data_IF_514828897164
#
_entry.id   IF_514828897164
#
_cell.length_a   1.000
_cell.length_b   1.000
_cell.length_c   1.000
_cell.angle_alpha   90.00
_cell.angle_beta   90.00
_cell.angle_gamma   90.00
#
_symmetry.space_group_name_H-M   'P 1'
#
loop_
_entity.id
_entity.type
_entity.pdbx_description
1 polymer ?
#
# COMPACT_ATOMS: atom_id res chain seq x y z
N UNK A 1 6.04 0.52 20.29
CA UNK A 1 6.50 1.94 20.23
C UNK A 1 7.76 2.30 20.90
N UNK A 2 8.90 1.98 20.75
CA UNK A 2 9.91 2.36 21.15
C UNK A 2 10.34 3.80 21.70
N UNK A 3 10.38 4.32 22.78
CA UNK A 3 10.39 5.73 23.41
C UNK A 3 10.07 6.07 24.36
N UNK A 4 10.46 7.06 25.07
CA UNK A 4 9.77 8.16 26.23
C UNK A 4 8.22 8.19 25.68
N UNK A 5 8.15 9.16 26.52
CA UNK A 5 6.89 10.40 26.89
C UNK A 5 6.71 11.52 25.91
N UNK A 6 6.06 11.95 24.64
CA UNK A 6 5.89 12.90 24.28
C UNK A 6 5.83 14.37 25.32
N UNK A 7 6.92 15.45 25.31
CA UNK A 7 6.66 16.54 26.33
C UNK A 7 5.31 17.14 26.42
N UNK A 8 4.84 17.43 25.11
CA UNK A 8 3.41 18.00 24.66
C UNK A 8 2.17 17.30 25.45
N UNK A 9 2.45 15.96 25.65
CA UNK A 9 1.36 15.18 26.16
C UNK A 9 1.09 15.66 27.89
N UNK A 10 1.99 16.28 28.89
CA UNK A 10 2.28 16.62 30.15
C UNK A 10 1.66 18.06 30.10
N UNK A 11 0.86 18.37 31.57
CA UNK A 11 0.26 19.56 31.28
C UNK A 11 1.25 20.14 32.98
N UNK A 12 1.71 21.50 32.54
CA UNK A 12 2.11 22.06 33.80
C UNK A 12 3.66 21.85 33.87
N UNK A 13 4.47 21.41 32.96
CA UNK A 13 6.24 21.39 32.76
C UNK A 13 6.60 22.55 32.49
N UNK A 14 7.24 23.02 33.17
CA UNK A 14 8.59 24.17 32.58
C UNK A 14 9.55 23.56 31.43
N UNK A 15 10.07 24.49 31.11
CA UNK A 15 11.69 23.96 29.91
C UNK A 15 11.95 23.50 30.84
N UNK A 16 12.45 23.32 32.28
CA UNK A 16 13.53 23.09 32.92
C UNK A 16 13.57 21.74 33.63
N UNK A 17 11.80 21.00 33.50
CA UNK A 17 11.75 19.97 33.99
C UNK A 17 11.50 18.41 32.96
N UNK A 18 11.56 19.84 31.34
CA UNK A 18 11.44 18.79 30.11
C UNK A 18 12.95 18.28 30.17
N UNK A 19 13.74 19.10 30.31
CA UNK A 19 15.44 18.89 30.40
C UNK A 19 15.93 18.03 30.90
N UNK A 20 15.66 17.91 32.20
CA UNK A 20 15.52 17.21 33.63
C UNK A 20 15.48 15.82 33.39
N UNK A 21 13.93 15.40 32.88
CA UNK A 21 13.32 14.45 32.69
C UNK A 21 13.30 13.87 31.21
N UNK A 22 14.12 14.32 30.69
CA UNK A 22 14.24 13.91 29.53
C UNK A 22 14.88 12.63 29.02
N UNK A 23 15.20 11.82 28.37
CA UNK A 23 16.08 10.61 27.89
C UNK A 23 16.88 10.90 26.72
N UNK A 24 18.31 10.90 27.08
CA UNK A 24 19.38 11.55 26.11
C UNK A 24 19.12 10.41 24.87
N UNK A 25 18.60 9.49 24.43
CA UNK A 25 18.97 9.12 23.50
C UNK A 25 17.16 9.29 22.08
N UNK A 26 16.12 9.49 22.96
CA UNK A 26 14.52 9.19 22.25
C UNK A 26 14.24 11.05 22.46
N UNK A 27 14.98 12.19 23.34
CA UNK A 27 14.88 13.06 23.81
C UNK A 27 12.91 13.67 24.27
N UNK A 28 12.28 12.41 24.53
CA UNK A 28 11.00 12.52 25.18
C UNK A 28 11.58 12.24 26.98
N UNK A 29 10.44 12.51 27.86
CA UNK A 29 10.07 12.05 28.84
C UNK A 29 10.81 10.46 29.32
N UNK A 30 11.15 10.61 30.36
CA UNK A 30 11.76 8.96 30.39
C UNK A 30 10.38 8.28 30.68
N UNK A 31 10.56 7.22 29.91
CA UNK A 31 9.53 6.03 30.60
C UNK A 31 10.34 4.72 30.95
N UNK A 32 9.77 4.18 31.79
CA UNK A 32 10.73 2.98 32.49
C UNK A 32 11.96 3.24 32.97
N UNK A 33 12.51 4.43 33.47
CA UNK A 33 13.66 4.57 33.64
C UNK A 33 14.00 3.67 34.34
N UNK A 34 15.92 3.45 33.56
CA UNK A 34 16.83 2.90 34.30
C UNK A 34 18.25 3.87 34.37
N UNK A 35 18.97 3.78 35.05
CA UNK A 35 20.06 4.51 35.33
C UNK A 35 21.46 3.69 34.81
N UNK A 36 22.03 4.52 34.25
CA UNK A 36 23.19 4.05 33.60
C UNK A 36 24.55 4.59 35.09
N UNK A 37 25.27 3.52 35.35
CA UNK A 37 26.04 4.03 36.70
C UNK A 37 27.23 4.59 36.43
N UNK A 38 27.77 5.09 35.05
CA UNK A 38 28.81 5.39 34.82
C UNK A 38 28.47 7.28 34.71
N UNK A 39 27.64 7.47 34.05
CA UNK A 39 27.26 9.12 33.92
C UNK A 39 25.77 9.19 34.75
N UNK A 40 25.59 8.04 35.54
CA UNK A 40 24.38 8.19 36.73
C UNK A 40 23.02 9.27 36.02
N UNK A 41 23.04 9.34 34.52
CA UNK A 41 22.12 9.86 33.59
C UNK A 41 20.98 8.45 33.81
N UNK A 42 19.57 9.15 33.60
CA UNK A 42 18.58 8.09 33.35
C UNK A 42 17.97 7.83 32.08
N UNK A 43 17.48 6.91 31.57
CA UNK A 43 17.06 6.86 30.05
C UNK A 43 15.92 5.92 30.01
N UNK A 44 15.13 5.79 28.72
CA UNK A 44 14.12 4.89 29.17
C UNK A 44 14.90 3.47 28.70
N UNK A 45 14.18 2.58 29.41
CA UNK A 45 14.61 0.93 29.34
C UNK A 45 15.07 0.62 27.81
N UNK A 46 13.84 0.98 26.92
CA UNK A 46 13.73 0.06 25.88
C UNK A 46 14.91 0.74 24.78
N UNK A 47 15.39 2.50 25.06
CA UNK A 47 16.33 3.32 24.07
C UNK A 47 17.69 2.51 24.07
N UNK A 48 18.38 2.39 25.88
CA UNK A 48 19.51 2.10 26.49
C UNK A 48 19.68 0.15 26.30
N UNK A 49 18.41 -0.13 26.51
CA UNK A 49 18.76 -1.89 26.05
C UNK A 49 18.28 -1.82 24.37
N UNK A 50 18.46 -1.23 23.64
CA UNK A 50 18.21 -0.86 21.85
C UNK A 50 20.11 -0.88 21.54
N UNK A 51 19.99 0.63 22.43
CA UNK A 51 21.44 0.87 21.88
C UNK A 51 22.78 0.39 22.43
N UNK A 52 22.14 -0.84 23.57
CA UNK A 52 23.54 -1.81 23.77
C UNK A 52 22.93 -2.92 23.20
N UNK A 53 22.08 -3.33 22.43
CA UNK A 53 22.21 -4.36 21.42
C UNK A 53 23.25 -4.28 20.38
N UNK A 54 23.28 -3.04 19.98
CA UNK A 54 24.49 -3.12 18.88
C UNK A 54 25.84 -2.41 19.44
N UNK A 55 25.80 -1.73 20.42
CA UNK A 55 26.96 -1.07 21.23
C UNK A 55 27.05 -1.95 22.97
N UNK A 56 28.51 -1.49 23.21
CA UNK A 56 28.82 -2.50 24.56
C UNK A 56 29.34 -1.24 25.52
N UNK A 57 28.96 0.03 25.27
CA UNK A 57 29.25 1.45 25.78
C UNK A 57 28.20 2.59 26.14
N UNK A 58 28.78 3.48 27.13
CA UNK A 58 27.29 4.37 26.98
C UNK A 58 27.35 5.63 26.42
N UNK A 59 25.76 5.74 26.04
CA UNK A 59 26.09 6.64 24.64
C UNK A 59 26.62 8.26 24.79
N UNK A 60 26.19 8.47 26.28
CA UNK A 60 27.09 9.75 26.66
C UNK A 60 28.22 10.03 26.97
N UNK A 61 28.96 9.19 27.63
CA UNK A 61 30.38 9.32 28.36
C UNK A 61 31.29 7.82 27.58
N UNK A 62 30.94 7.06 26.84
CA UNK A 62 31.31 5.78 25.85
C UNK A 62 32.39 4.95 27.27
N UNK A 63 31.80 4.73 28.44
CA UNK A 63 32.36 3.57 29.03
C UNK A 63 31.99 2.19 28.85
N UNK A 64 32.61 1.69 29.21
CA UNK A 64 32.02 0.14 29.20
C UNK A 64 30.58 0.41 30.01
N UNK A 65 29.41 -0.43 29.30
CA UNK A 65 28.33 -0.72 29.52
C UNK A 65 27.46 -2.09 29.39
N UNK A 66 26.76 -2.46 29.83
CA UNK A 66 26.16 -3.79 29.76
C UNK A 66 25.04 -3.73 30.04
N UNK A 67 23.71 -4.53 29.46
CA UNK A 67 22.37 -4.46 30.04
C UNK A 67 22.22 -5.02 31.58
N UNK A 68 22.99 -6.08 31.61
CA UNK A 68 23.07 -5.99 33.51
C UNK A 68 23.77 -5.11 34.26
N UNK A 69 24.65 -3.99 33.73
CA UNK A 69 24.87 -3.12 34.48
C UNK A 69 24.00 -1.74 35.07
N UNK A 70 22.95 -2.18 34.43
CA UNK A 70 21.75 -0.95 33.97
C UNK A 70 21.37 -0.85 35.92
N UNK A 71 21.43 -0.03 36.39
CA UNK A 71 20.78 0.20 37.47
C UNK A 71 19.18 0.77 37.67
N UNK A 72 18.70 0.34 39.06
CA UNK A 72 17.55 0.87 39.47
C UNK A 72 17.05 2.03 39.30
N UNK A 73 16.03 3.11 39.05
CA UNK A 73 16.07 4.23 39.70
C UNK A 73 15.73 4.77 40.82
N UNK A 74 16.19 5.84 41.50
CA UNK A 74 15.71 6.09 43.09
C UNK A 74 13.89 6.41 43.31
N UNK A 75 13.57 6.29 44.16
CA UNK A 75 12.31 5.92 44.48
C UNK A 75 12.09 7.90 44.39
N UNK A 76 12.64 8.66 44.58
CA UNK A 76 12.16 10.06 44.11
C UNK A 76 12.33 10.18 42.61
N UNK A 77 12.80 9.81 41.84
CA UNK A 77 12.90 10.01 40.19
C UNK A 77 11.29 9.30 39.75
N UNK A 78 10.99 8.51 40.58
CA UNK A 78 9.98 7.15 40.19
C UNK A 78 8.42 7.92 40.37
N UNK A 79 8.36 8.62 41.90
CA UNK A 79 7.84 9.18 42.26
C UNK A 79 7.34 10.63 41.76
N UNK A 80 8.23 11.22 41.19
CA UNK A 80 8.53 13.13 40.44
C UNK A 80 7.61 12.64 38.98
N UNK A 81 8.03 11.20 38.33
CA UNK A 81 7.29 10.82 37.12
C UNK A 81 6.26 10.55 37.54
N UNK A 82 5.90 9.81 38.13
CA UNK A 82 4.22 8.66 38.48
C UNK A 82 3.41 10.06 38.96
N UNK A 83 3.82 11.25 39.45
CA UNK A 83 2.76 12.57 39.30
C UNK A 83 3.06 13.58 38.65
N UNK A 84 3.51 13.60 37.76
CA UNK A 84 2.91 14.34 36.58
C UNK A 84 1.95 14.00 35.84
N UNK A 85 1.29 15.23 35.35
CA UNK A 85 -0.20 14.97 34.59
C UNK A 85 -0.26 14.75 33.15
N UNK A 86 -0.39 13.64 32.69
CA UNK A 86 -0.21 13.77 31.47
C UNK A 86 -2.09 13.23 30.84
N UNK A 87 -2.46 13.67 29.53
CA UNK A 87 -3.36 13.38 29.24
C UNK A 87 -3.86 12.27 28.25
N UNK A 88 -4.75 11.55 28.45
CA UNK A 88 -4.73 10.23 27.90
C UNK A 88 -4.18 9.91 26.19
N UNK A 89 -3.39 8.82 26.25
CA UNK A 89 -3.31 8.65 24.56
C UNK A 89 -4.12 8.84 23.31
N UNK A 90 -5.50 8.94 24.13
CA UNK A 90 -6.84 8.81 23.15
C UNK A 90 -7.14 10.18 22.97
N UNK A 91 -6.48 11.71 24.07
CA UNK A 91 -6.59 12.63 23.91
C UNK A 91 -7.26 13.53 22.31
N UNK A 92 -6.72 12.55 21.35
CA UNK A 92 -7.26 13.01 19.96
C UNK A 92 -8.48 12.90 19.62
N UNK A 93 -8.58 11.60 20.03
CA UNK A 93 -9.99 10.99 20.30
C UNK A 93 -11.04 11.13 20.66
N UNK A 94 -11.14 12.58 22.06
CA UNK A 94 -12.06 13.07 22.54
C UNK A 94 -11.99 12.84 24.05
N UNK A 95 -10.87 12.10 24.45
CA UNK A 95 -10.77 11.47 25.97
C UNK A 95 -10.41 13.02 26.76
N UNK A 96 -11.04 13.32 27.82
CA UNK A 96 -10.87 14.94 27.97
C UNK A 96 -9.98 14.64 29.33
N UNK A 97 -9.92 13.42 29.66
CA UNK A 97 -8.99 12.75 31.08
C UNK A 97 -7.27 13.52 30.91
N UNK A 98 -6.64 13.54 31.99
CA UNK A 98 -5.52 14.32 32.62
C UNK A 98 -5.44 13.52 33.61
N UNK A 99 -4.63 12.84 34.35
CA UNK A 99 -4.26 11.89 35.01
C UNK A 99 -3.13 11.58 35.52
N UNK A 100 -2.67 11.79 36.69
CA UNK A 100 -1.58 11.55 37.05
C UNK A 100 -0.39 10.13 36.56
N UNK A 101 0.50 10.04 36.11
CA UNK A 101 1.13 9.05 35.35
C UNK A 101 1.34 7.95 35.56
N UNK A 102 1.21 7.47 36.94
CA UNK A 102 0.79 6.59 37.84
C UNK A 102 -0.60 5.86 37.16
N UNK A 103 -1.65 6.58 37.09
CA UNK A 103 -2.91 6.00 36.99
C UNK A 103 -3.11 6.03 35.36
N UNK A 104 -1.92 6.43 34.87
CA UNK A 104 -1.85 6.24 33.33
C UNK A 104 -2.74 4.99 32.36
N UNK A 105 -2.14 3.93 33.09
CA UNK A 105 -2.31 2.56 32.26
C UNK A 105 -3.41 1.90 32.95
N UNK A 106 -3.94 2.37 34.06
CA UNK A 106 -5.32 2.36 34.61
C UNK A 106 -6.65 3.11 33.74
N UNK A 107 -6.26 3.99 33.78
CA UNK A 107 -7.55 4.53 32.42
C UNK A 107 -7.22 4.28 31.72
N UNK A 108 -6.06 3.69 30.92
CA UNK A 108 -6.55 2.99 29.17
C UNK A 108 -6.76 1.93 29.19
N UNK A 109 -6.91 1.18 30.12
CA UNK A 109 -7.37 -0.51 30.37
C UNK A 109 -9.22 -0.29 30.44
N UNK A 110 -9.76 1.34 30.60
CA UNK A 110 -10.88 1.43 30.92
C UNK A 110 -11.45 2.87 30.03
N UNK A 111 -10.42 3.25 29.08
CA UNK A 111 -10.62 4.70 28.42
C UNK A 111 -12.39 3.90 27.30
N UNK A 112 -12.66 4.72 27.68
CA UNK A 112 -14.40 4.87 26.44
C UNK A 112 -13.80 5.52 25.36
N UNK A 113 -13.01 6.11 25.22
CA UNK A 113 -12.39 7.02 23.67
C UNK A 113 -11.47 5.75 23.06
N UNK A 114 -11.36 4.67 23.82
CA UNK A 114 -10.10 3.83 23.04
C UNK A 114 -10.12 3.53 21.40
N UNK A 115 -9.21 3.73 20.89
CA UNK A 115 -9.10 3.83 19.45
C UNK A 115 -9.39 2.21 19.06
N UNK A 116 -10.64 2.08 18.41
CA UNK A 116 -11.42 1.08 17.77
C UNK A 116 -11.17 1.39 16.67
N UNK A 117 -10.67 0.22 15.42
CA UNK A 117 -10.07 0.69 13.81
C UNK A 117 -11.60 0.81 13.22
N UNK A 118 -11.37 2.08 12.78
CA UNK A 118 -13.32 2.18 11.97
C UNK A 118 -13.08 1.29 10.96
N UNK A 119 -14.26 0.24 10.99
CA UNK A 119 -14.43 -0.86 9.94
C UNK A 119 -14.44 -0.45 8.63
N UNK A 120 -14.57 0.91 8.34
CA UNK A 120 -14.85 1.42 6.65
C UNK A 120 -13.61 2.00 6.40
N UNK A 121 -12.86 3.00 7.24
CA UNK A 121 -11.57 3.03 6.90
C UNK A 121 -10.37 3.03 7.54
N UNK A 122 -10.09 1.61 8.01
CA UNK A 122 -9.44 1.25 8.57
C UNK A 122 -8.47 2.15 9.88
N UNK A 123 -8.62 3.69 9.75
CA UNK A 123 -8.50 4.77 10.30
C UNK A 123 -8.74 4.84 11.66
N UNK A 124 -7.99 5.40 12.42
CA UNK A 124 -7.94 5.61 14.56
C UNK A 124 -9.28 6.49 14.20
N UNK A 125 -10.02 5.77 14.99
CA UNK A 125 -11.59 6.56 15.16
C UNK A 125 -11.26 7.87 15.94
N UNK A 126 -11.30 9.18 15.69
CA UNK A 126 -12.04 10.28 16.38
C UNK A 126 -13.46 10.34 16.49
N UNK A 127 -13.81 10.75 17.94
CA UNK A 127 -15.51 11.00 17.80
C UNK A 127 -16.20 12.62 16.70
N UNK A 128 -16.89 11.67 16.49
CA UNK A 128 -17.89 12.55 14.74
C UNK A 128 -16.70 12.84 13.81
N UNK A 129 -16.33 11.36 13.58
CA UNK A 129 -15.10 11.09 12.61
C UNK A 129 -16.47 11.09 11.34
N UNK A 130 -16.71 12.40 10.27
CA UNK A 130 -17.11 12.30 8.93
C UNK A 130 -16.08 11.71 8.05
N UNK A 131 -16.22 10.17 7.93
CA UNK A 131 -15.60 9.81 7.02
C UNK A 131 -15.08 10.40 5.26
N UNK A 132 -16.16 10.45 5.13
CA UNK A 132 -15.85 11.57 3.41
C UNK A 132 -15.24 13.32 3.75
N UNK A 133 -15.71 14.07 5.17
CA UNK A 133 -14.71 15.29 4.89
C UNK A 133 -12.93 14.93 5.15
N UNK A 134 -12.89 14.36 6.61
CA UNK A 134 -11.51 13.39 6.33
C UNK A 134 -10.98 13.09 5.14
N UNK A 135 -11.86 12.18 4.48
CA UNK A 135 -10.88 11.77 3.16
C UNK A 135 -11.06 13.22 2.15
N UNK A 136 -11.90 14.43 1.86
CA UNK A 136 -11.76 15.28 1.38
C UNK A 136 -10.59 16.25 1.96
N UNK A 137 -10.36 16.17 2.69
CA UNK A 137 -9.67 16.97 3.52
C UNK A 137 -7.66 16.45 3.37
N UNK A 138 -7.64 15.23 3.53
CA UNK A 138 -6.84 14.69 2.98
C UNK A 138 -5.76 14.69 1.79
N UNK A 139 -7.50 14.60 0.65
CA UNK A 139 -6.94 14.98 -0.86
C UNK A 139 -6.76 16.41 -0.69
N UNK A 140 -7.65 17.27 -0.48
CA UNK A 140 -7.40 18.98 -0.33
C UNK A 140 -5.42 19.05 -0.20
N UNK A 141 -5.45 18.38 1.10
CA UNK A 141 -4.05 18.50 1.64
C UNK A 141 -2.85 18.25 0.23
N UNK A 142 -3.14 16.81 -0.20
CA UNK A 142 -2.36 15.87 -1.03
C UNK A 142 -2.50 17.47 -2.37
N UNK A 143 -3.01 17.70 -2.66
CA UNK A 143 -3.50 18.31 -3.51
C UNK A 143 -2.71 19.78 -3.73
N UNK A 144 -2.97 20.72 -2.17
CA UNK A 144 -2.06 21.74 -2.37
C UNK A 144 -0.56 21.25 -2.29
N UNK A 145 -0.03 20.06 -1.32
CA UNK A 145 1.49 19.71 -1.73
C UNK A 145 1.69 18.99 -3.42
N UNK A 146 1.06 18.46 -3.79
CA UNK A 146 0.96 18.47 -5.64
C UNK A 146 1.75 20.12 -6.16
N UNK A 147 1.20 21.09 -5.48
CA UNK A 147 0.65 22.24 -5.96
C UNK A 147 2.13 22.96 -6.07
N UNK A 148 2.74 23.16 -4.33
CA UNK A 148 3.68 23.63 -4.31
C UNK A 148 4.88 22.71 -4.59
N UNK A 149 5.20 21.22 -4.58
CA UNK A 149 5.81 20.53 -5.23
C UNK A 149 5.64 21.29 -6.71
N UNK A 150 4.83 21.07 -7.52
CA UNK A 150 5.14 21.52 -9.14
C UNK A 150 5.41 23.07 -9.10
N UNK A 151 5.04 23.40 -8.43
CA UNK A 151 6.11 25.40 -8.16
C UNK A 151 7.41 25.52 -8.15
N UNK A 152 8.04 24.75 -7.07
CA UNK A 152 9.19 24.21 -6.61
C UNK A 152 10.23 23.54 -8.55
N UNK A 153 9.55 21.98 -9.05
CA UNK A 153 10.07 21.69 -10.21
C UNK A 153 10.17 22.67 -11.21
N UNK A 154 8.94 23.61 -11.34
CA UNK A 154 8.95 24.61 -12.74
C UNK A 154 10.09 25.76 -12.05
N UNK A 155 10.28 25.95 -11.46
CA UNK A 155 11.88 27.11 -10.77
C UNK A 155 12.67 26.26 -10.95
N UNK A 156 12.75 24.80 -11.04
CA UNK A 156 14.50 24.18 -10.82
C UNK A 156 14.76 23.79 -12.40
N UNK A 157 13.25 23.71 -13.10
CA UNK A 157 13.25 23.15 -14.79
C UNK A 157 13.92 24.50 -15.96
N UNK A 158 13.34 25.81 -14.81
CA UNK A 158 13.96 27.34 -15.90
C UNK A 158 15.43 27.32 -15.53
N UNK A 159 15.87 27.20 -14.41
CA UNK A 159 17.21 27.03 -13.89
C UNK A 159 18.10 26.07 -14.58
N UNK A 160 18.07 24.77 -14.80
CA UNK A 160 18.63 24.14 -15.99
C UNK A 160 18.75 24.54 -17.39
N UNK A 161 17.53 25.18 -17.89
CA UNK A 161 17.54 25.63 -19.64
C UNK A 161 18.97 26.66 -19.67
N UNK A 162 19.32 27.48 -18.68
CA UNK A 162 20.12 28.22 -18.91
C UNK A 162 21.78 27.53 -19.51
N UNK A 163 21.67 26.13 -19.01
CA UNK A 163 23.28 25.73 -19.48
C UNK A 163 23.42 25.22 -20.86
N UNK A 164 24.23 25.58 -21.25
CA UNK A 164 24.84 25.39 -22.88
C UNK A 164 25.28 24.13 -23.63
N UNK A 165 24.76 23.58 -24.37
CA UNK A 165 25.39 22.37 -25.09
C UNK A 165 26.30 22.19 -25.40
N UNK A 166 27.47 20.99 -25.33
CA UNK A 166 28.71 20.50 -26.29
C UNK A 166 27.88 19.68 -28.09
N UNK A 167 29.31 20.06 -28.38
CA UNK A 167 29.41 19.64 -29.69
C UNK A 167 29.10 18.01 -30.56
N UNK A 168 27.90 18.26 -31.48
CA UNK A 168 28.09 17.59 -32.92
C UNK A 168 28.77 16.20 -33.06
N UNK A 169 28.18 15.36 -34.01
CA UNK A 169 27.08 15.43 -35.35
C UNK A 169 27.42 13.77 -35.95
N UNK A 170 26.61 13.51 -36.72
CA UNK A 170 25.68 14.31 -37.90
C UNK A 170 24.38 13.17 -38.27
N UNK A 171 23.25 14.27 -38.35
CA UNK A 171 22.10 14.36 -39.64
C UNK A 171 21.49 13.12 -40.29
N UNK A 172 20.16 13.13 -39.93
CA UNK A 172 19.31 12.96 -41.01
C UNK A 172 18.04 12.76 -40.79
N UNK A 173 17.02 14.16 -41.27
CA UNK A 173 15.92 14.40 -41.44
C UNK A 173 14.48 14.00 -40.88
N UNK A 174 14.13 15.61 -40.12
CA UNK A 174 12.67 16.07 -40.27
C UNK A 174 11.80 15.07 -40.91
N UNK A 175 10.84 15.31 -39.85
CA UNK A 175 9.10 16.21 -39.99
C UNK A 175 8.51 16.04 -39.27
N UNK A 176 7.66 17.25 -38.59
CA UNK A 176 6.71 17.84 -38.45
C UNK A 176 5.73 16.85 -37.36
N UNK A 177 4.86 17.18 -36.50
CA UNK A 177 3.50 17.23 -35.91
C UNK A 177 3.25 17.28 -34.97
N UNK A 178 2.45 18.95 -34.46
CA UNK A 178 1.94 19.26 -33.06
C UNK A 178 0.97 19.09 -32.94
N UNK A 179 -0.20 19.30 -31.97
CA UNK A 179 -0.32 19.37 -30.51
C UNK A 179 -1.48 18.85 -29.87
N UNK A 180 -1.30 18.60 -28.73
CA UNK A 180 -2.49 18.83 -27.57
C UNK A 180 -3.81 17.89 -27.31
N UNK A 181 -4.39 17.20 -26.77
CA UNK A 181 -5.13 18.03 -25.04
C UNK A 181 -5.38 17.22 -23.61
N UNK A 182 -4.84 17.72 -22.92
CA UNK A 182 -5.46 17.17 -21.12
C UNK A 182 -7.14 17.25 -20.93
N UNK A 183 -7.45 15.78 -20.45
CA UNK A 183 -7.68 16.43 -19.30
C UNK A 183 -8.30 15.14 -18.20
N UNK A 184 -7.83 14.98 -16.96
CA UNK A 184 -7.40 14.18 -15.34
C UNK A 184 -9.23 14.03 -15.29
N UNK A 185 -9.16 13.55 -14.23
CA UNK A 185 -8.95 12.54 -13.34
C UNK A 185 -9.55 11.48 -12.68
N UNK A 186 -9.03 10.47 -11.95
CA UNK A 186 -8.59 9.82 -10.70
C UNK A 186 -9.28 9.26 -9.54
N UNK A 187 -9.21 7.91 -9.33
CA UNK A 187 -9.78 7.57 -7.97
C UNK A 187 -8.46 6.55 -7.27
N UNK A 188 -8.41 6.38 -6.14
CA UNK A 188 -6.90 5.83 -5.13
C UNK A 188 -7.39 4.59 -5.07
N UNK A 189 -6.83 3.76 -5.60
CA UNK A 189 -5.96 2.39 -5.37
C UNK A 189 -4.73 2.65 -5.36
N UNK A 190 -3.95 1.66 -4.47
CA UNK A 190 -2.36 1.61 -4.35
C UNK A 190 -2.12 1.35 -5.60
N UNK A 191 -1.45 2.88 -5.89
CA UNK A 191 -1.12 2.68 -7.66
C UNK A 191 0.21 3.47 -7.62
N UNK A 192 1.29 2.90 -8.06
CA UNK A 192 2.43 4.08 -8.70
C UNK A 192 1.86 4.45 -9.60
N UNK A 193 1.02 5.38 -9.58
CA UNK A 193 0.48 5.97 -10.66
C UNK A 193 0.77 7.67 -10.23
N UNK A 194 2.28 8.01 -10.62
CA UNK A 194 2.08 9.21 -11.23
C UNK A 194 2.16 9.26 -12.64
N UNK A 195 2.07 9.86 -13.37
CA UNK A 195 1.93 10.26 -15.19
C UNK A 195 2.62 11.84 -15.05
N UNK A 196 3.83 11.11 -15.39
CA UNK A 196 4.80 12.09 -16.08
C UNK A 196 4.03 12.60 -17.58
N UNK A 197 4.88 14.18 -18.14
CA UNK A 197 4.23 14.43 -19.53
C UNK A 197 4.44 13.46 -20.71
N UNK A 198 3.56 13.64 -21.47
CA UNK A 198 3.99 13.40 -22.43
C UNK A 198 5.06 13.49 -23.14
N UNK A 199 6.08 12.58 -23.19
CA UNK A 199 7.17 11.88 -24.18
C UNK A 199 8.13 11.00 -23.49
N UNK A 200 8.12 9.82 -24.13
CA UNK A 200 9.43 8.95 -23.98
C UNK A 200 9.73 7.81 -22.91
N UNK A 201 8.59 6.93 -22.24
CA UNK A 201 9.44 5.46 -22.62
C UNK A 201 10.27 4.96 -20.97
N UNK A 202 9.80 4.44 -20.25
CA UNK A 202 10.45 3.35 -19.09
C UNK A 202 9.80 4.13 -17.29
N UNK A 203 8.71 4.46 -17.38
CA UNK A 203 8.49 4.51 -15.58
C UNK A 203 8.67 3.59 -14.99
N UNK A 204 8.81 2.63 -14.77
CA UNK A 204 9.02 1.29 -13.42
C UNK A 204 10.35 0.86 -13.71
N UNK A 205 11.17 1.44 -15.02
CA UNK A 205 12.88 0.99 -14.86
C UNK A 205 13.32 2.25 -14.05
N UNK A 206 12.57 3.21 -14.08
CA UNK A 206 13.28 4.38 -12.91
C UNK A 206 12.68 4.29 -11.22
N UNK A 207 11.58 3.75 -11.44
CA UNK A 207 10.80 3.06 -9.93
C UNK A 207 12.30 1.95 -9.33
N UNK A 208 12.12 1.23 -10.36
CA UNK A 208 13.57 0.22 -9.94
C UNK A 208 14.88 1.27 -9.33
N UNK A 209 15.09 1.89 -10.65
CA UNK A 209 16.56 3.03 -10.51
C UNK A 209 16.49 3.70 -9.25
N UNK A 210 15.23 4.13 -9.10
CA UNK A 210 14.80 4.82 -7.70
C UNK A 210 14.95 4.63 -6.44
N UNK A 211 14.33 3.13 -6.58
CA UNK A 211 14.83 2.14 -5.53
C UNK A 211 16.10 1.86 -5.08
N UNK A 212 16.92 1.49 -5.82
CA UNK A 212 18.44 1.38 -5.60
C UNK A 212 18.95 2.89 -6.01
N UNK A 213 18.79 3.78 -6.37
CA UNK A 213 19.96 4.98 -6.11
C UNK A 213 19.90 6.46 -5.01
N UNK A 214 18.49 6.45 -4.59
CA UNK A 214 17.81 7.61 -3.78
C UNK A 214 18.11 6.82 -2.29
N UNK A 215 18.54 7.56 -1.31
CA UNK A 215 17.93 7.52 0.08
C UNK A 215 17.75 8.90 -0.02
N UNK A 216 16.44 8.42 0.51
CA UNK A 216 15.52 8.99 0.98
C UNK A 216 15.00 8.48 2.28
N UNK A 217 14.22 9.15 2.97
CA UNK A 217 14.26 9.26 5.18
C UNK A 217 13.05 8.58 5.61
N UNK A 218 11.78 8.55 4.56
CA UNK A 218 10.73 7.91 5.14
C UNK A 218 9.82 7.06 4.61
N UNK A 219 10.32 5.83 4.11
CA UNK A 219 9.64 4.76 4.44
C UNK A 219 10.24 3.85 5.60
N UNK A 220 9.37 3.49 6.73
CA UNK A 220 9.63 2.22 7.68
C UNK A 220 10.30 1.15 6.84
N UNK A 221 11.75 1.31 7.65
CA UNK A 221 12.47 0.27 7.01
C UNK A 221 11.89 -1.40 6.86
N UNK A 222 10.82 -1.89 7.33
CA UNK A 222 9.83 -2.88 7.33
C UNK A 222 9.07 -2.75 5.56
N UNK A 223 9.03 -1.75 5.65
CA UNK A 223 8.33 -1.68 3.70
C UNK A 223 9.54 -1.37 2.79
N UNK A 224 10.39 -0.61 3.57
CA UNK A 224 11.84 -0.56 2.70
C UNK A 224 12.28 -2.48 2.15
N UNK A 225 12.12 -2.95 3.20
CA UNK A 225 12.68 -4.47 3.42
C UNK A 225 11.74 -5.51 2.28
N UNK A 226 10.59 -5.22 2.40
CA UNK A 226 9.38 -5.81 2.03
C UNK A 226 9.14 -5.20 -0.12
N UNK A 227 9.65 -4.18 0.37
CA UNK A 227 9.16 -3.45 -1.45
C UNK A 227 10.92 -4.85 -1.59
N UNK A 228 12.12 -4.06 -1.49
CA UNK A 228 13.53 -4.85 -2.04
C UNK A 228 13.12 -6.37 -2.05
N UNK A 229 12.31 -7.05 -1.17
CA UNK A 229 12.67 -8.30 -0.75
C UNK A 229 11.23 -8.85 -2.38
N UNK A 230 10.13 -8.06 -2.37
CA UNK A 230 9.22 -8.31 -3.40
C UNK A 230 10.04 -8.01 -5.12
N UNK A 231 10.61 -7.17 -5.48
CA UNK A 231 11.59 -6.58 -6.47
C UNK A 231 13.12 -7.78 -6.88
N UNK A 232 13.19 -8.12 -5.84
CA UNK A 232 14.72 -9.11 -5.90
C UNK A 232 13.94 -10.07 -7.21
N UNK A 233 12.69 -10.57 -7.23
CA UNK A 233 12.53 -11.28 -8.71
C UNK A 233 12.85 -11.14 -9.95
N UNK A 234 12.72 -9.36 -10.30
CA UNK A 234 12.97 -8.92 -11.33
C UNK A 234 14.39 -8.83 -11.84
N UNK A 235 16.04 -9.32 -10.78
CA UNK A 235 17.31 -9.64 -10.91
C UNK A 235 17.38 -11.01 -11.79
N UNK A 236 16.23 -11.29 -11.91
CA UNK A 236 16.48 -12.42 -13.03
C UNK A 236 16.17 -12.43 -14.34
N UNK A 237 15.64 -11.13 -14.57
CA UNK A 237 15.50 -10.77 -16.09
C UNK A 237 16.24 -9.85 -16.39
N UNK A 238 17.21 -11.02 -17.52
CA UNK A 238 18.41 -10.18 -18.36
C UNK A 238 17.86 -8.56 -18.37
N UNK A 239 18.73 -7.99 -18.46
CA UNK A 239 18.54 -6.57 -18.58
C UNK A 239 18.07 -5.90 -20.36
N UNK A 240 19.14 -6.58 -21.13
CA UNK A 240 18.19 -6.46 -22.71
C UNK A 240 16.57 -6.39 -22.71
N UNK A 241 16.00 -7.53 -21.90
CA UNK A 241 14.73 -7.70 -21.87
C UNK A 241 14.12 -6.38 -20.80
N UNK A 242 14.32 -6.18 -20.15
CA UNK A 242 14.57 -5.30 -19.15
C UNK A 242 14.23 -3.91 -19.95
N UNK A 243 15.12 -3.64 -21.08
CA UNK A 243 14.79 -2.60 -21.70
C UNK A 243 13.31 -2.10 -22.61
N UNK A 244 13.05 -3.51 -22.55
CA UNK A 244 11.73 -3.61 -23.93
C UNK A 244 10.80 -3.61 -22.79
N UNK A 245 10.09 -3.49 -21.41
CA UNK A 245 9.01 -3.68 -21.12
C UNK A 245 8.82 -2.14 -20.97
N UNK A 246 6.97 -2.64 -21.32
CA UNK A 246 5.75 -1.70 -21.47
C UNK A 246 5.50 -1.68 -20.05
N UNK A 247 4.80 -2.72 -19.63
CA UNK A 247 4.35 -3.35 -18.43
C UNK A 247 4.87 -4.26 -17.32
N UNK A 248 4.41 -3.89 -16.38
CA UNK A 248 5.17 -4.84 -15.30
C UNK A 248 4.28 -4.96 -14.03
N UNK A 249 3.93 -6.14 -13.28
CA UNK A 249 3.31 -6.29 -12.39
C UNK A 249 3.78 -7.53 -11.45
N UNK A 250 3.99 -7.55 -10.58
CA UNK A 250 4.71 -8.19 -9.46
C UNK A 250 3.61 -8.24 -8.27
N UNK A 251 3.39 -9.85 -7.57
CA UNK A 251 2.68 -9.75 -7.17
C UNK A 251 2.87 -11.81 -5.91
N UNK A 252 2.04 -11.69 -5.09
CA UNK A 252 2.68 -12.63 -4.17
C UNK A 252 1.66 -13.77 -4.32
N UNK A 253 1.93 -15.20 -4.34
CA UNK A 253 1.12 -16.06 -4.17
C UNK A 253 0.84 -16.35 -2.50
N UNK A 254 -0.12 -16.94 -1.79
CA UNK A 254 -0.23 -17.10 -0.53
C UNK A 254 0.58 -17.94 -0.05
N UNK A 255 1.13 -18.73 -0.40
CA UNK A 255 2.73 -19.17 0.26
C UNK A 255 3.75 -18.20 0.41
N UNK A 256 3.69 -16.90 0.09
CA UNK A 256 4.48 -15.74 0.05
C UNK A 256 5.46 -16.38 -0.93
N UNK A 257 5.16 -16.82 -2.38
CA UNK A 257 6.31 -17.11 -3.11
C UNK A 257 6.19 -15.69 -4.08
N UNK A 258 7.22 -15.09 -4.75
CA UNK A 258 7.24 -13.92 -5.42
C UNK A 258 6.93 -14.36 -6.70
N UNK A 259 6.18 -13.71 -7.88
CA UNK A 259 5.74 -13.71 -9.11
C UNK A 259 5.81 -12.77 -10.15
N UNK A 260 6.20 -12.57 -11.15
CA UNK A 260 6.00 -11.58 -12.11
C UNK A 260 5.69 -11.55 -13.39
N UNK A 261 4.44 -10.90 -14.08
CA UNK A 261 4.32 -10.90 -15.38
C UNK A 261 5.10 -9.78 -15.94
N UNK A 262 4.99 -9.50 -17.25
CA UNK A 262 5.61 -8.31 -17.88
C UNK A 262 5.67 -8.23 -19.46
N UNK A 263 5.42 -7.05 -19.75
CA UNK A 263 4.41 -6.87 -21.47
C UNK A 263 6.31 -6.39 -22.00
N UNK A 264 6.61 -6.58 -23.04
CA UNK A 264 7.45 -5.65 -24.09
C UNK A 264 7.03 -5.07 -24.80
N UNK A 265 7.91 -4.05 -25.75
CA UNK A 265 7.14 -3.46 -26.53
C UNK A 265 6.79 -3.86 -27.73
N UNK A 266 7.03 -5.43 -28.11
CA UNK A 266 6.57 -6.27 -28.83
C UNK A 266 5.45 -6.65 -28.70
N UNK A 267 4.38 -6.07 -27.36
CA UNK A 267 3.43 -7.13 -26.92
C UNK A 267 3.22 -8.81 -26.86
N UNK A 268 4.60 -8.79 -26.53
CA UNK A 268 5.01 -10.18 -26.01
C UNK A 268 4.96 -10.18 -24.26
N UNK A 269 4.03 -11.17 -23.40
CA UNK A 269 3.85 -11.11 -21.91
C UNK A 269 4.62 -12.23 -21.74
N UNK A 270 5.40 -12.11 -20.48
CA UNK A 270 6.31 -13.08 -19.67
C UNK A 270 5.80 -13.41 -18.77
N UNK A 271 5.69 -14.26 -18.42
CA UNK A 271 6.13 -14.97 -16.20
C UNK A 271 7.37 -15.44 -16.04
N UNK A 272 7.51 -14.98 -14.74
CA UNK A 272 8.76 -16.08 -13.89
C UNK A 272 7.63 -16.03 -12.42
N UNK A 273 8.03 -16.88 -11.66
CA UNK A 273 8.41 -16.64 -10.26
C UNK A 273 7.85 -18.15 -9.87
N UNK A 274 7.52 -18.22 -8.38
CA UNK A 274 6.92 -19.72 -7.94
C UNK A 274 6.04 -20.48 -8.26
N UNK A 275 4.83 -19.97 -9.23
CA UNK A 275 3.78 -20.33 -9.99
C UNK A 275 2.85 -21.11 -9.30
N UNK A 276 3.28 -21.50 -7.52
CA UNK A 276 2.68 -23.02 -7.11
C UNK A 276 0.80 -22.81 -7.51
N UNK A 277 0.11 -21.97 -7.82
CA UNK A 277 -1.90 -22.23 -7.75
C UNK A 277 -1.46 -22.49 -9.53
N UNK A 278 -0.63 -22.31 -10.31
CA UNK A 278 -0.86 -21.40 -11.54
C UNK A 278 -0.88 -19.88 -12.01
N UNK A 279 -0.45 -19.32 -11.07
CA UNK A 279 -0.91 -18.10 -11.16
C UNK A 279 -0.45 -17.40 -12.72
N UNK A 280 0.74 -18.04 -12.99
CA UNK A 280 1.68 -17.20 -14.02
C UNK A 280 0.64 -17.94 -15.27
N UNK A 281 0.25 -18.73 -15.16
CA UNK A 281 -0.47 -19.13 -16.77
C UNK A 281 0.15 -19.69 -17.71
N UNK A 282 0.66 -20.87 -17.83
CA UNK A 282 1.51 -21.83 -18.30
C UNK A 282 0.82 -22.96 -18.67
N UNK A 283 -0.20 -23.18 -18.13
CA UNK A 283 -0.91 -24.18 -18.18
C UNK A 283 -0.31 -25.63 -17.11
N UNK A 284 0.36 -24.89 -16.22
CA UNK A 284 1.26 -26.02 -15.18
C UNK A 284 1.28 -25.49 -13.93
N UNK A 285 1.89 -25.64 -12.70
CA UNK A 285 1.63 -24.82 -11.50
C UNK A 285 3.76 -24.95 -11.51
N UNK A 286 4.03 -25.52 -11.50
CA UNK A 286 5.74 -25.11 -11.81
C UNK A 286 6.39 -24.79 -11.53
N UNK A 287 7.28 -24.17 -10.98
CA UNK A 287 7.88 -23.17 -10.36
C UNK A 287 8.80 -22.67 -12.13
N UNK A 288 8.94 -21.23 -11.98
CA UNK A 288 9.39 -20.69 -13.58
C UNK A 288 10.80 -19.67 -13.46
N UNK A 289 11.98 -20.34 -13.18
CA UNK A 289 13.44 -19.20 -12.80
C UNK A 289 13.91 -18.46 -13.78
N UNK A 290 12.89 -18.34 -15.04
CA UNK A 290 13.91 -17.51 -16.32
C UNK A 290 12.49 -17.16 -16.98
N UNK A 291 12.59 -15.66 -17.49
CA UNK A 291 11.04 -15.21 -18.32
C UNK A 291 10.76 -16.24 -19.17
N UNK A 292 9.30 -16.68 -19.32
CA UNK A 292 8.93 -17.28 -20.04
C UNK A 292 7.75 -17.05 -20.82
N UNK A 293 7.30 -16.89 -22.21
CA UNK A 293 6.28 -16.29 -22.46
C UNK A 293 4.38 -16.74 -22.38
N UNK A 294 3.76 -16.54 -21.69
CA UNK A 294 2.54 -16.76 -21.79
C UNK A 294 2.34 -16.45 -22.89
N UNK A 295 1.91 -17.34 -23.49
CA UNK A 295 1.34 -17.49 -25.51
C UNK A 295 -0.06 -17.01 -25.51
N UNK A 296 -0.59 -17.27 -24.55
CA UNK A 296 -2.05 -16.68 -24.46
C UNK A 296 -2.55 -15.35 -24.80
N UNK A 297 -1.78 -14.17 -24.25
CA UNK A 297 -1.51 -12.86 -23.75
C UNK A 297 -0.97 -11.95 -24.40
N UNK A 298 -0.22 -13.04 -25.58
CA UNK A 298 0.58 -12.39 -26.70
C UNK A 298 -0.26 -11.59 -27.86
N UNK A 299 0.42 -10.35 -28.00
CA UNK A 299 -0.88 -9.41 -29.24
C UNK A 299 -2.07 -9.83 -28.52
N UNK A 300 -2.61 -9.34 -27.61
CA UNK A 300 -3.72 -9.04 -26.91
C UNK A 300 -4.08 -7.61 -26.78
N UNK A 301 -2.52 -7.03 -26.84
CA UNK A 301 -2.83 -5.19 -26.05
C UNK A 301 -3.29 -5.59 -24.60
N UNK A 302 -2.75 -6.10 -23.83
CA UNK A 302 -3.14 -6.54 -22.23
C UNK A 302 -2.88 -4.40 -21.74
N UNK A 303 -4.06 -3.95 -21.39
CA UNK A 303 -3.89 -2.69 -20.49
C UNK A 303 -3.41 -2.72 -19.07
N UNK A 304 -3.92 -3.42 -18.10
CA UNK A 304 -3.55 -3.34 -16.71
C UNK A 304 -3.76 -5.29 -16.79
N UNK A 305 -2.81 -5.42 -15.37
CA UNK A 305 -3.26 -7.09 -14.57
C UNK A 305 -3.84 -6.55 -12.96
N UNK A 306 -4.61 -7.09 -12.77
CA UNK A 306 -4.88 -7.22 -11.51
C UNK A 306 -4.50 -8.92 -10.61
N UNK A 307 -4.77 -9.26 -9.35
CA UNK A 307 -4.52 -10.29 -8.70
C UNK A 307 -5.38 -9.89 -7.48
N UNK A 308 -5.99 -11.10 -6.97
CA UNK A 308 -6.26 -11.64 -5.59
C UNK A 308 -5.18 -12.12 -5.01
N UNK A 309 -5.74 -13.04 -3.80
CA UNK A 309 -5.25 -14.49 -3.14
C UNK A 309 -3.91 -15.14 -4.16
N UNK A 310 -4.51 -15.77 -5.11
CA UNK A 310 -3.70 -16.73 -5.90
C UNK A 310 -4.45 -16.88 -7.17
N UNK A 311 -4.74 -15.90 -7.90
CA UNK A 311 -5.75 -15.73 -9.42
C UNK A 311 -5.09 -14.31 -9.94
N UNK A 312 -5.46 -14.55 -11.15
CA UNK A 312 -5.10 -13.00 -11.99
C UNK A 312 -5.88 -12.99 -12.73
N UNK A 313 -6.24 -11.32 -12.99
CA UNK A 313 -7.31 -11.10 -14.03
C UNK A 313 -6.22 -9.86 -14.98
N UNK A 314 -6.42 -10.06 -16.73
CA UNK A 314 -5.83 -9.30 -17.31
C UNK A 314 -6.75 -8.85 -18.62
N UNK A 315 -6.78 -7.49 -18.23
CA UNK A 315 -7.67 -6.57 -19.25
C UNK A 315 -6.59 -5.96 -20.27
N UNK A 316 -7.21 -6.36 -21.26
CA UNK A 316 -7.01 -5.65 -22.32
C UNK A 316 -7.51 -3.99 -22.86
N UNK A 317 -7.00 -3.74 -23.99
CA UNK A 317 -7.20 -1.70 -24.72
C UNK A 317 -8.22 -2.25 -24.69
N UNK A 318 -9.40 -3.46 -25.62
CA UNK A 318 -10.55 -3.28 -25.95
C UNK A 318 -11.73 -4.15 -24.84
N UNK A 319 -11.13 -4.16 -23.87
CA UNK A 319 -12.06 -4.03 -22.33
C UNK A 319 -12.65 -5.86 -22.60
N UNK A 320 -11.66 -6.36 -22.98
CA UNK A 320 -11.59 -8.29 -22.81
C UNK A 320 -10.63 -8.17 -21.80
N UNK A 321 -11.43 -9.63 -20.56
CA UNK A 321 -11.09 -9.45 -19.55
C UNK A 321 -10.57 -11.59 -19.90
N UNK A 322 -9.14 -12.05 -19.29
CA UNK A 322 -8.74 -13.06 -19.25
C UNK A 322 -8.69 -13.08 -17.79
N UNK A 323 -8.49 -14.37 -17.36
CA UNK A 323 -8.74 -14.87 -15.97
C UNK A 323 -8.18 -15.99 -15.52
N UNK A 324 -7.47 -16.32 -14.74
CA UNK A 324 -6.75 -18.03 -14.47
C UNK A 324 -6.02 -17.48 -13.11
N UNK A 325 -5.80 -19.06 -12.61
CA UNK A 325 -5.26 -19.38 -11.46
C UNK A 325 -6.44 -19.80 -10.57
N UNK A 326 -6.98 -19.71 -8.96
CA UNK A 326 -7.74 -20.26 -7.83
C UNK A 326 -8.96 -19.81 -8.30
N UNK A 327 -9.82 -20.29 -8.62
CA UNK A 327 -11.56 -20.79 -8.81
C UNK A 327 -12.42 -20.92 -7.78
N UNK A 328 -11.75 -21.47 -6.80
CA UNK A 328 -12.89 -22.40 -6.06
C UNK A 328 -13.74 -22.14 -5.08
N UNK A 329 -13.77 -20.77 -5.11
CA UNK A 329 -15.04 -19.72 -4.83
C UNK A 329 -15.69 -19.12 -6.14
N UNK A 330 -15.05 -19.11 -7.67
CA UNK A 330 -16.15 -18.64 -8.44
C UNK A 330 -15.03 -16.87 -9.22
N UNK A 331 -14.14 -16.89 -8.11
CA UNK A 331 -13.60 -15.39 -8.14
C UNK A 331 -12.96 -14.45 -9.86
N UNK A 332 -13.15 -15.82 -10.70
CA UNK A 332 -12.85 -15.81 -12.07
C UNK A 332 -13.83 -15.39 -12.68
N UNK A 333 -15.32 -15.68 -12.05
CA UNK A 333 -16.64 -15.57 -13.08
C UNK A 333 -16.27 -16.71 -14.33
N UNK A 334 -15.41 -17.75 -13.92
CA UNK A 334 -15.60 -18.93 -15.22
C UNK A 334 -16.42 -19.96 -14.07
N UNK A 335 -16.62 -21.21 -15.19
CA UNK A 335 -17.36 -22.39 -14.71
C UNK A 335 -17.06 -22.55 -13.47
N UNK A 336 -17.26 -23.08 -12.66
CA UNK A 336 -17.03 -24.31 -11.30
C UNK A 336 -16.55 -25.36 -12.10
N UNK A 337 -15.40 -26.04 -11.51
CA UNK A 337 -15.02 -27.91 -11.93
C UNK A 337 -14.39 -27.82 -10.96
N UNK A 338 -14.66 -29.55 -10.53
CA UNK A 338 -13.87 -30.30 -9.02
C UNK A 338 -12.09 -29.92 -9.59
N UNK A 339 -11.51 -29.33 -8.63
CA UNK A 339 -10.76 -28.69 -8.45
C UNK A 339 -10.19 -27.10 -9.05
N UNK A 340 -11.61 -26.72 -9.07
CA UNK A 340 -10.95 -25.65 -9.94
C UNK A 340 -9.56 -24.52 -9.53
N UNK A 341 -9.00 -24.60 -10.65
CA UNK A 341 -7.73 -24.20 -10.61
C UNK A 341 -7.69 -24.22 -12.12
N UNK A 342 -7.46 -22.86 -12.72
CA UNK A 342 -6.77 -22.61 -14.01
C UNK A 342 -5.59 -22.27 -14.82
N UNK A 343 -5.11 -23.24 -14.80
CA UNK A 343 -3.68 -22.69 -14.83
C UNK A 343 -3.56 -22.06 -16.32
N UNK A 344 -4.02 -21.67 -17.20
CA UNK A 344 -4.08 -21.00 -18.62
C UNK A 344 -5.25 -19.89 -18.42
N UNK A 345 -4.74 -18.36 -18.74
CA UNK A 345 -5.42 -17.11 -19.29
C UNK A 345 -6.52 -17.59 -20.26
N UNK A 346 -7.64 -17.43 -19.71
CA UNK A 346 -8.97 -17.67 -20.27
C UNK A 346 -9.92 -16.99 -20.21
N UNK A 347 -10.61 -16.25 -21.42
CA UNK A 347 -12.17 -15.14 -21.68
C UNK A 347 -12.57 -15.57 -20.34
N UNK A 348 -13.07 -14.09 -19.94
CA UNK A 348 -14.69 -14.34 -18.59
C UNK A 348 -15.86 -14.26 -19.43
N UNK A 349 -16.61 -14.47 -19.14
CA UNK A 349 -18.22 -14.37 -19.18
C UNK A 349 -18.06 -12.36 -19.12
N UNK A 350 -17.41 -11.70 -18.79
CA UNK A 350 -17.85 -10.19 -18.77
C UNK A 350 -17.17 -9.61 -19.95
N UNK A 351 -16.93 -9.96 -21.38
CA UNK A 351 -16.00 -9.87 -22.39
C UNK A 351 -16.89 -8.56 -23.04
N UNK A 352 -18.09 -8.17 -23.60
CA UNK A 352 -19.18 -7.42 -24.16
C UNK A 352 -19.65 -6.12 -23.09
N UNK A 353 -18.59 -5.92 -21.90
CA UNK A 353 -19.44 -4.51 -21.22
C UNK A 353 -17.85 -3.62 -20.79
N UNK A 354 -17.93 -2.52 -20.88
CA UNK A 354 -16.81 -1.57 -21.00
C UNK A 354 -16.23 -1.25 -19.38
N UNK A 355 -15.53 -1.60 -19.19
CA UNK A 355 -14.70 -1.90 -18.07
C UNK A 355 -13.95 -0.68 -17.31
N UNK A 356 -14.63 0.10 -16.38
CA UNK A 356 -14.17 0.83 -15.90
C UNK A 356 -13.33 1.20 -14.29
N UNK A 357 -13.50 -0.09 -13.61
CA UNK A 357 -12.38 -0.10 -12.91
C UNK A 357 -12.84 -1.33 -12.47
N UNK A 358 -11.64 -2.34 -12.00
CA UNK A 358 -11.39 -3.58 -11.25
C UNK A 358 -10.98 -3.52 -9.97
N UNK A 359 -11.76 -4.45 -9.08
CA UNK A 359 -10.91 -4.71 -7.76
C UNK A 359 -10.96 -6.05 -7.12
N UNK A 360 -9.81 -6.59 -6.83
CA UNK A 360 -9.56 -8.09 -6.19
C UNK A 360 -9.17 -8.00 -4.76
N UNK A 361 -10.00 -8.83 -4.30
CA UNK A 361 -9.91 -9.32 -3.24
C UNK A 361 -9.22 -10.58 -2.69
N UNK A 362 -9.32 -11.30 -1.59
CA UNK A 362 -8.74 -12.67 -1.72
C UNK A 362 -9.03 -13.78 -2.11
N UNK A 363 -10.85 -13.64 -2.66
CA UNK A 363 -11.20 -15.08 -2.98
C UNK A 363 -12.36 -14.39 -3.56
N UNK A 364 -12.63 -12.97 -4.41
CA UNK A 364 -13.96 -12.45 -4.83
C UNK A 364 -13.00 -11.00 -5.81
N UNK A 365 -13.79 -10.90 -7.00
CA UNK A 365 -13.57 -9.76 -7.70
C UNK A 365 -14.69 -9.00 -7.57
N UNK A 366 -14.39 -7.73 -7.67
CA UNK A 366 -15.71 -6.71 -8.36
C UNK A 366 -15.27 -6.02 -9.44
N UNK A 367 -16.28 -5.59 -10.33
CA UNK A 367 -16.24 -4.96 -11.70
C UNK A 367 -16.86 -3.73 -11.78
N UNK A 368 -16.42 -2.36 -11.86
CA UNK A 368 -17.40 -1.35 -12.07
C UNK A 368 -17.19 -1.07 -13.64
N UNK A 369 -18.54 -0.81 -14.04
CA UNK A 369 -18.93 -0.65 -15.80
C UNK A 369 -19.08 0.75 -16.15
N UNK A 370 -18.91 1.19 -17.38
CA UNK A 370 -18.79 2.58 -17.77
C UNK A 370 -20.33 2.81 -17.43
N UNK A 371 -21.31 1.89 -17.82
CA UNK A 371 -22.61 2.20 -17.30
C UNK A 371 -23.12 2.64 -16.01
N UNK A 372 -22.12 2.17 -14.97
CA UNK A 372 -22.37 2.54 -13.64
C UNK A 372 -22.57 0.93 -12.95
N UNK A 373 -22.81 -0.17 -13.70
CA UNK A 373 -23.13 -1.41 -12.81
C UNK A 373 -22.22 -1.65 -12.52
N UNK A 374 -22.17 -2.29 -11.20
CA UNK A 374 -20.92 -3.01 -10.39
C UNK A 374 -21.70 -4.60 -10.77
N UNK A 375 -20.12 -5.36 -10.68
CA UNK A 375 -20.70 -7.29 -10.95
C UNK A 375 -19.58 -7.83 -9.90
N UNK A 376 -20.00 -8.32 -8.95
CA UNK A 376 -19.38 -9.45 -7.75
C UNK A 376 -19.59 -10.87 -7.99
N UNK A 377 -18.53 -11.42 -8.29
CA UNK A 377 -18.38 -12.89 -7.94
C UNK A 377 -17.34 -13.44 -6.90
N UNK A 378 -17.40 -14.82 -6.55
CA UNK A 378 -16.11 -14.91 -5.21
C UNK A 378 -17.11 -16.07 -4.13
N UNK A 379 -16.12 -16.34 -2.94
CA UNK A 379 -16.87 -16.21 -2.46
C UNK A 379 -18.05 -15.35 -2.01
N UNK A 380 -19.26 -15.20 -1.62
CA UNK A 380 -20.37 -14.68 -0.76
C UNK A 380 -21.20 -13.79 -2.25
N UNK A 381 -21.79 -13.76 -3.28
CA UNK A 381 -23.36 -12.65 -3.23
C UNK A 381 -23.11 -12.39 -5.04
N UNK A 382 -24.15 -12.35 -5.86
CA UNK A 382 -24.55 -11.70 -6.92
C UNK A 382 -25.27 -10.50 -6.61
N UNK A 383 -24.89 -9.60 -7.47
CA UNK A 383 -25.48 -8.27 -7.03
C UNK A 383 -26.36 -7.70 -8.46
N UNK A 384 -27.46 -7.25 -8.71
CA UNK A 384 -27.99 -6.50 -9.63
C UNK A 384 -28.73 -5.06 -9.57
N UNK A 385 -28.60 -4.35 -10.03
CA UNK A 385 -29.88 -2.97 -10.08
C UNK A 385 -29.89 -2.17 -11.15
N UNK A 386 -30.97 -1.66 -11.67
CA UNK A 386 -31.26 -1.06 -12.68
C UNK A 386 -32.55 -0.77 -12.73
N UNK A 387 -32.94 -0.65 -14.19
CA UNK A 387 -34.53 -0.99 -14.63
C UNK A 387 -35.23 -2.57 -14.31
N UNK A 388 -36.14 -2.55 -13.59
CA UNK A 388 -36.45 -4.41 -13.55
C UNK A 388 -37.83 -4.04 -14.01
N UNK A 389 -38.55 -3.54 -14.80
CA UNK A 389 -40.04 -3.34 -15.33
C UNK A 389 -40.48 -4.39 -15.82
N UNK A 390 -39.79 -5.41 -15.93
CA UNK A 390 -39.84 -6.71 -17.07
C UNK A 390 -39.31 -7.52 -16.17
N UNK A 391 -38.13 -7.80 -15.02
CA UNK A 391 -37.81 -8.85 -14.49
C UNK A 391 -36.68 -8.66 -14.69
N UNK A 392 -36.24 -8.13 -15.65
CA UNK A 392 -34.85 -8.61 -16.29
C UNK A 392 -33.21 -8.38 -15.32
N UNK A 393 -33.84 -7.97 -13.84
CA UNK A 393 -32.54 -8.40 -13.06
C UNK A 393 -32.40 -9.51 -11.75
N UNK A 394 -33.54 -10.14 -12.57
CA UNK A 394 -32.82 -11.54 -11.83
C UNK A 394 -33.64 -11.37 -10.57
N UNK A 395 -34.44 -10.74 -9.92
CA UNK A 395 -35.09 -10.60 -8.63
C UNK A 395 -36.71 -11.64 -8.30
N UNK A 396 -37.25 -12.51 -9.23
CA UNK A 396 -38.35 -12.65 -9.21
C UNK A 396 -39.50 -11.74 -9.04
N UNK A 397 -39.48 -10.35 -8.93
CA UNK A 397 -40.31 -9.52 -8.81
C UNK A 397 -40.38 -8.44 -9.89
N UNK A 398 -40.85 -8.62 -11.30
CA UNK A 398 -41.40 -7.37 -11.80
C UNK A 398 -41.65 -6.31 -11.49
N UNK A 399 -41.45 -5.25 -11.71
CA UNK A 399 -42.34 -3.98 -10.94
C UNK A 399 -41.81 -2.71 -10.67
N UNK A 400 -40.52 -2.51 -10.58
CA UNK A 400 -39.46 -1.58 -10.19
C UNK A 400 -38.03 -1.14 -10.46
N UNK A 401 -37.66 0.02 -10.39
CA UNK A 401 -36.11 0.50 -10.63
C UNK A 401 -35.61 0.20 -9.31
N UNK A 402 -34.50 -0.44 -9.82
CA UNK A 402 -33.73 -0.93 -8.33
C UNK A 402 -32.13 0.02 -8.65
N UNK A 403 -32.51 1.16 -7.40
CA UNK A 403 -31.53 2.02 -7.58
C UNK A 403 -30.13 1.74 -6.85
N UNK A 404 -30.05 0.63 -6.27
CA UNK A 404 -28.83 -0.24 -5.53
C UNK A 404 -28.34 -1.51 -5.57
N UNK A 405 -27.10 -2.21 -6.00
CA UNK A 405 -26.47 -3.30 -6.19
C UNK A 405 -27.98 -3.92 -4.81
N UNK A 406 -28.79 -5.12 -5.67
CA UNK A 406 -29.62 -5.73 -5.09
C UNK A 406 -29.12 -7.52 -5.14
N UNK A 407 -28.95 -8.34 -4.00
CA UNK A 407 -28.26 -9.68 -4.43
C UNK A 407 -29.62 -10.42 -4.81
N UNK A 408 -29.01 -11.08 -5.77
CA UNK A 408 -30.22 -12.38 -6.30
C UNK A 408 -30.37 -13.67 -5.86
N UNK A 409 -31.11 -13.99 -5.46
CA UNK A 409 -31.09 -15.32 -4.77
C UNK A 409 -31.60 -16.10 -5.34
N UNK A 410 -30.83 -17.31 -5.43
CA UNK A 410 -31.06 -18.94 -6.01
C UNK A 410 -30.52 -19.16 -7.96
N UNK A 411 -29.32 -18.33 -7.66
CA UNK A 411 -28.21 -18.48 -8.35
C UNK A 411 -27.37 -19.88 -8.05
N UNK A 412 -27.01 -19.81 -6.77
CA UNK A 412 -26.04 -20.66 -5.87
C UNK A 412 -26.80 -21.85 -5.98
N UNK A 413 -28.10 -22.40 -6.26
CA UNK A 413 -28.68 -23.71 -6.37
C UNK A 413 -28.27 -24.31 -7.44
N UNK A 414 -27.51 -25.57 -6.74
CA UNK A 414 -27.47 -27.30 -7.66
C UNK A 414 -28.47 -27.18 -8.61
N UNK A 415 -28.34 -27.22 -9.72
CA UNK A 415 -29.29 -28.23 -10.51
C UNK A 415 -28.51 -28.99 -10.46
N UNK A 416 -29.52 -30.67 -9.55
CA UNK A 416 -29.16 -31.49 -9.44
C UNK A 416 -28.62 -32.22 -10.03
#
# INVERSE_FOLDING_TARGET
MSGGYDSERFSGLQESDIEELSCGICLNIIKAPVIVPCCRQAFCHDCISDWLTNNNDCPLDRAPLTVDGLQKPPRLLETMLGKLKISCDNKDYGCPEVVPLEDLDHHKANCEFKATQCPRCLCDKKPNHDCIEALMQLNRNANQEIQSLKHQTSFNMAAESDEKPLKQAPRRHQSNGQPLHLHQPLQFQLRLQYHPPLHYKNQLYQQWLWVQNYTLIYLCQVIKLKLVTLFKICDKIPDEVKQKVTLFHVFLSTNNGSNVIFITNYDFVYGLGDNCRGCLGFGHNFPVESPQIVQELCHKNIKQFYNGGDFVLAETTNNKLYAWGVNTCGQLARKLSKGSVYFKPGPEYFNDKPIKQICCGFEHTLVLTHSGQVYAWGEGLVYSWGNNYQGMLGHNVPDECIDKPKFIPNLNESCT
#
